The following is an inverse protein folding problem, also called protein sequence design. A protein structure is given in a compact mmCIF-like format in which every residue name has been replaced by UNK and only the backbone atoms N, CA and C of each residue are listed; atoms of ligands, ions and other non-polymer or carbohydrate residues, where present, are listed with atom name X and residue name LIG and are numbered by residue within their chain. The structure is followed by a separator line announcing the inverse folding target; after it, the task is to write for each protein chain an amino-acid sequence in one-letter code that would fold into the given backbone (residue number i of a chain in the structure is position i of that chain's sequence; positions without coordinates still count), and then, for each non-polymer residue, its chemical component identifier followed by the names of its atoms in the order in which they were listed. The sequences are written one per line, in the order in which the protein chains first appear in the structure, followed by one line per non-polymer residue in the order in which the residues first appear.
data_IF_950804532905
#
_entry.id   IF_950804532905
#
_cell.length_a   1.000
_cell.length_b   1.000
_cell.length_c   1.000
_cell.angle_alpha   90.00
_cell.angle_beta   90.00
_cell.angle_gamma   90.00
#
_symmetry.space_group_name_H-M   'P 1'
#
loop_
_entity.id
_entity.type
_entity.pdbx_description
1 polymer ?
#
# COMPACT_ATOMS: atom_id res chain seq x y z
N UNK A 1 106.20 77.60 -0.54
CA UNK A 1 106.30 76.23 -1.10
C UNK A 1 107.25 75.38 -0.13
N UNK A 2 106.85 75.66 1.36
CA UNK A 2 107.37 74.90 2.40
C UNK A 2 106.28 73.59 3.30
N UNK A 3 105.11 73.52 2.63
CA UNK A 3 104.27 72.10 4.10
C UNK A 3 103.19 71.64 3.14
N UNK A 4 104.20 71.22 2.18
CA UNK A 4 103.00 69.81 1.10
C UNK A 4 104.34 68.67 1.60
N UNK A 5 105.42 69.06 1.91
CA UNK A 5 106.36 68.27 1.91
C UNK A 5 106.54 67.13 3.27
N UNK A 6 105.79 67.38 3.94
CA UNK A 6 105.81 67.27 5.49
C UNK A 6 104.79 65.67 5.80
N UNK A 7 103.88 65.24 5.16
CA UNK A 7 103.25 64.12 5.14
C UNK A 7 104.02 62.63 4.97
N UNK A 8 104.92 62.75 3.59
CA UNK A 8 105.42 61.39 3.17
C UNK A 8 106.70 60.68 4.31
N UNK A 9 107.28 61.89 4.99
CA UNK A 9 108.09 61.17 5.99
C UNK A 9 107.89 60.67 7.04
N UNK A 10 106.95 59.96 7.56
CA UNK A 10 106.78 59.19 9.20
C UNK A 10 106.39 58.02 9.20
N UNK A 11 106.29 57.09 8.02
CA UNK A 11 106.14 55.98 8.03
C UNK A 11 107.23 54.76 7.35
N UNK A 12 108.25 54.91 7.39
CA UNK A 12 109.37 54.50 7.52
C UNK A 12 109.38 52.97 7.90
N UNK A 13 108.35 52.18 7.83
CA UNK A 13 108.75 50.50 7.91
C UNK A 13 110.42 50.08 8.02
N UNK A 14 110.75 49.52 8.74
CA UNK A 14 111.81 48.91 8.65
C UNK A 14 111.72 47.97 7.98
N UNK A 15 112.44 47.48 6.54
CA UNK A 15 112.55 46.26 5.84
C UNK A 15 112.39 44.92 6.54
N UNK A 16 112.39 44.95 8.17
CA UNK A 16 112.19 43.62 8.82
C UNK A 16 111.12 43.44 9.22
N UNK A 17 110.31 44.92 9.56
CA UNK A 17 108.84 45.01 9.86
C UNK A 17 108.05 44.71 9.24
N UNK A 18 108.21 44.65 7.73
CA UNK A 18 107.77 44.53 6.90
C UNK A 18 107.31 42.82 6.15
N UNK A 19 108.50 42.32 6.16
CA UNK A 19 108.67 41.01 6.44
C UNK A 19 108.16 40.20 7.33
N UNK A 20 108.07 40.74 8.79
CA UNK A 20 107.32 40.20 9.21
C UNK A 20 105.84 39.99 9.07
N UNK A 21 105.32 41.37 9.04
CA UNK A 21 104.01 41.30 8.77
C UNK A 21 103.54 40.30 7.57
N UNK A 22 104.25 40.23 6.51
CA UNK A 22 103.87 39.43 5.48
C UNK A 22 104.20 38.05 5.70
N UNK A 23 104.96 37.58 6.44
CA UNK A 23 105.41 36.34 7.54
C UNK A 23 103.60 36.06 8.27
N UNK A 24 102.95 36.68 8.76
CA UNK A 24 102.00 36.36 10.16
C UNK A 24 100.75 36.34 8.86
N UNK A 25 100.99 37.27 7.94
CA UNK A 25 99.73 37.44 6.81
C UNK A 25 99.69 36.05 6.08
N UNK A 26 100.93 35.62 5.95
CA UNK A 26 100.94 34.43 5.20
C UNK A 26 100.63 33.40 6.21
N UNK A 27 100.85 33.50 7.18
CA UNK A 27 100.54 32.07 8.24
C UNK A 27 98.92 31.91 8.47
N UNK A 28 98.50 33.34 8.76
CA UNK A 28 96.89 33.39 8.93
C UNK A 28 96.17 32.96 7.44
N UNK A 29 96.75 32.83 6.52
CA UNK A 29 95.86 32.70 5.24
C UNK A 29 96.30 31.29 5.47
N UNK A 30 97.30 30.75 5.48
CA UNK A 30 97.91 29.42 5.28
C UNK A 30 96.35 28.61 6.15
N UNK A 31 96.74 29.43 7.64
CA UNK A 31 95.28 29.00 8.83
C UNK A 31 93.68 28.83 8.07
N UNK A 32 93.30 29.71 7.62
CA UNK A 32 92.14 30.31 6.59
C UNK A 32 91.89 29.14 5.57
N UNK A 33 92.70 28.85 4.51
CA UNK A 33 92.99 28.01 4.01
C UNK A 33 92.90 26.33 4.22
N UNK A 34 93.37 26.27 5.76
CA UNK A 34 93.35 24.66 6.27
C UNK A 34 92.16 24.67 7.19
N UNK A 35 91.44 25.65 7.92
CA UNK A 35 90.10 25.80 7.98
C UNK A 35 88.98 25.82 7.23
N UNK A 36 89.23 26.46 6.05
CA UNK A 36 87.91 26.05 4.89
C UNK A 36 87.95 25.05 3.88
N UNK A 37 88.81 24.01 4.07
CA UNK A 37 88.96 22.77 3.73
C UNK A 37 88.00 21.71 4.40
N UNK A 38 88.67 21.71 5.70
CA UNK A 38 87.93 20.81 7.08
C UNK A 38 86.07 20.79 7.16
N UNK A 39 85.77 22.04 6.83
CA UNK A 39 84.24 21.89 7.12
C UNK A 39 83.32 21.01 6.13
N UNK A 40 83.94 21.42 4.88
CA UNK A 40 83.09 20.67 3.56
C UNK A 40 83.71 19.08 4.16
N UNK A 41 84.21 18.76 4.52
CA UNK A 41 84.78 17.01 4.78
C UNK A 41 83.74 16.75 5.76
N UNK A 42 83.46 17.61 6.63
CA UNK A 42 82.71 17.60 8.12
C UNK A 42 81.21 17.56 7.77
N UNK A 43 80.82 18.25 7.49
CA UNK A 43 79.55 18.81 6.77
C UNK A 43 79.22 17.57 5.56
N UNK A 44 80.18 16.82 4.53
CA UNK A 44 79.92 15.65 3.54
C UNK A 44 79.63 14.66 4.57
N UNK A 45 80.86 14.29 5.32
CA UNK A 45 80.46 12.95 6.06
C UNK A 45 79.58 13.42 7.12
N UNK A 46 79.48 14.37 7.86
CA UNK A 46 78.37 14.11 8.72
C UNK A 46 77.43 14.29 8.66
N UNK A 47 77.04 15.68 8.15
CA UNK A 47 75.36 16.58 8.09
C UNK A 47 74.68 16.39 6.79
N UNK A 48 75.41 16.55 5.50
CA UNK A 48 74.91 16.32 4.48
C UNK A 48 74.47 14.33 4.71
N UNK A 49 75.29 14.03 4.40
CA UNK A 49 74.81 12.40 4.75
C UNK A 49 74.28 11.89 5.30
N UNK A 50 73.92 12.29 6.85
CA UNK A 50 72.61 12.16 7.58
C UNK A 50 71.49 12.42 7.00
N UNK A 51 71.60 14.15 7.01
CA UNK A 51 70.31 14.58 6.47
C UNK A 51 69.71 13.78 4.90
N UNK A 52 70.63 13.35 4.29
CA UNK A 52 70.18 12.50 2.75
C UNK A 52 69.84 11.06 3.28
N UNK A 53 70.64 10.57 4.34
CA UNK A 53 69.95 9.38 5.17
C UNK A 53 68.34 9.62 5.61
N UNK A 54 68.44 11.00 6.18
CA UNK A 54 67.28 11.28 7.22
C UNK A 54 66.40 11.54 5.61
N UNK A 55 66.19 11.82 4.94
CA UNK A 55 65.38 12.58 4.05
C UNK A 55 64.80 11.30 3.36
N UNK A 56 65.96 10.11 3.14
CA UNK A 56 65.38 8.94 2.52
C UNK A 56 64.66 7.70 3.28
N UNK A 57 64.90 7.94 4.72
CA UNK A 57 64.43 7.22 5.39
C UNK A 57 62.75 7.96 5.42
N UNK A 58 62.49 9.45 5.81
CA UNK A 58 61.51 9.89 5.42
C UNK A 58 60.68 9.88 4.56
N UNK A 59 61.25 9.78 3.36
CA UNK A 59 60.69 9.37 2.05
C UNK A 59 60.35 7.77 2.28
N UNK A 60 60.76 7.28 2.60
CA UNK A 60 60.74 5.59 2.65
C UNK A 60 59.17 5.77 4.09
N UNK A 61 59.17 6.04 4.60
CA UNK A 61 58.26 6.58 5.78
C UNK A 61 57.16 7.29 4.94
N UNK A 62 57.06 8.23 4.26
CA UNK A 62 56.21 8.71 3.98
C UNK A 62 55.46 7.65 2.77
N UNK A 63 56.09 6.60 1.38
CA UNK A 63 55.44 5.99 0.71
C UNK A 63 54.79 4.80 1.90
N UNK A 64 55.48 4.34 2.76
CA UNK A 64 54.73 3.45 3.80
C UNK A 64 53.28 3.88 4.11
N UNK A 65 53.19 4.65 4.54
CA UNK A 65 52.25 5.61 4.95
C UNK A 65 51.31 5.77 3.63
N UNK A 66 51.55 6.04 2.80
CA UNK A 66 50.83 6.43 1.47
C UNK A 66 50.63 5.00 1.26
N UNK A 67 50.92 4.18 1.14
CA UNK A 67 50.77 2.72 0.41
C UNK A 67 49.49 2.01 1.63
N UNK A 68 49.79 2.53 3.00
CA UNK A 68 48.35 2.02 4.53
C UNK A 68 47.23 2.94 3.76
N UNK A 69 47.25 4.26 3.26
CA UNK A 69 46.13 5.12 2.74
C UNK A 69 45.51 4.49 1.39
N UNK A 70 46.11 4.01 0.42
CA UNK A 70 45.96 3.27 -0.72
C UNK A 70 45.35 2.33 -0.62
N UNK A 71 45.57 1.17 0.38
CA UNK A 71 44.96 -0.03 1.28
C UNK A 71 43.82 0.43 1.35
N UNK A 72 43.69 1.48 2.12
CA UNK A 72 42.13 2.20 2.73
C UNK A 72 41.30 1.94 1.20
N UNK A 73 41.84 3.29 0.80
CA UNK A 73 41.46 3.56 -0.70
C UNK A 73 40.60 1.94 -1.58
N UNK A 74 41.57 1.65 -1.73
CA UNK A 74 41.36 0.34 -2.59
C UNK A 74 40.21 -0.36 -1.88
N UNK A 75 40.23 -0.83 -0.73
CA UNK A 75 39.65 -1.91 0.47
C UNK A 75 37.87 -0.83 0.22
N UNK A 76 37.99 0.26 0.28
CA UNK A 76 36.75 1.70 -0.27
C UNK A 76 36.18 0.74 -1.57
N UNK A 77 37.16 0.94 -2.53
CA UNK A 77 36.47 0.83 -3.93
C UNK A 77 36.41 -1.21 -3.99
N UNK A 78 36.65 -1.86 -3.67
CA UNK A 78 36.09 -2.86 -3.31
C UNK A 78 34.93 -3.38 -2.68
N UNK A 79 34.48 -2.63 -1.87
CA UNK A 79 33.35 -2.35 -0.91
C UNK A 79 32.51 -1.74 -1.65
N UNK A 80 32.54 -0.90 -2.59
CA UNK A 80 31.76 -0.40 -3.33
C UNK A 80 31.01 -0.85 -4.65
N UNK A 81 32.05 -1.56 -4.60
CA UNK A 81 32.11 -2.56 -6.55
C UNK A 81 31.42 -3.77 -5.61
N UNK A 82 31.59 -4.52 -4.76
CA UNK A 82 31.12 -5.74 -3.67
C UNK A 82 28.92 -5.10 -3.83
N UNK A 83 29.30 -3.75 -3.25
CA UNK A 83 27.94 -3.66 -3.25
C UNK A 83 26.70 -3.34 -4.35
N UNK A 84 27.66 -2.93 -5.34
CA UNK A 84 26.90 -2.73 -6.88
C UNK A 84 26.61 -4.10 -7.32
N UNK A 85 27.49 -5.19 -7.21
CA UNK A 85 27.23 -5.98 -7.52
C UNK A 85 26.04 -7.12 -6.80
N UNK A 86 25.99 -6.82 -6.04
CA UNK A 86 24.95 -7.18 -4.59
C UNK A 86 23.35 -6.40 -5.26
N UNK A 87 23.04 -5.57 -5.33
CA UNK A 87 21.90 -4.95 -6.33
C UNK A 87 21.22 -5.64 -7.44
N UNK A 88 21.84 -6.48 -7.77
CA UNK A 88 20.82 -7.29 -8.90
C UNK A 88 20.97 -8.54 -8.11
N UNK A 89 21.37 -9.17 -7.29
CA UNK A 89 21.22 -10.38 -6.42
C UNK A 89 19.64 -10.03 -5.71
N UNK A 90 19.84 -8.69 -5.03
CA UNK A 90 18.44 -8.28 -4.24
C UNK A 90 17.55 -8.15 -5.32
N UNK A 91 17.52 -7.46 -6.12
CA UNK A 91 16.49 -7.33 -7.37
C UNK A 91 15.74 -9.11 -7.40
N UNK A 92 16.82 -9.91 -7.84
CA UNK A 92 16.25 -11.18 -8.41
C UNK A 92 15.16 -11.84 -6.85
N UNK A 93 16.20 -11.78 -5.91
CA UNK A 93 15.60 -12.42 -4.24
C UNK A 93 14.58 -11.65 -4.01
N UNK A 94 14.35 -10.24 -4.34
CA UNK A 94 13.32 -9.60 -4.32
C UNK A 94 11.92 -9.81 -5.29
N UNK A 95 12.15 -9.87 -6.42
CA UNK A 95 11.42 -10.73 -7.57
C UNK A 95 11.10 -11.96 -7.22
N UNK A 96 11.50 -13.02 -6.86
CA UNK A 96 11.38 -14.29 -6.55
C UNK A 96 10.24 -14.22 -4.95
N UNK A 97 10.45 -13.63 -4.00
CA UNK A 97 9.43 -13.06 -2.83
C UNK A 97 8.22 -12.88 -3.48
N UNK A 98 8.20 -11.70 -4.23
CA UNK A 98 7.33 -11.07 -4.64
C UNK A 98 6.32 -12.09 -5.45
N UNK A 99 7.25 -12.91 -6.25
CA UNK A 99 6.50 -13.94 -7.29
C UNK A 99 5.98 -14.97 -6.46
N UNK A 100 6.68 -15.37 -5.64
CA UNK A 100 6.60 -17.02 -4.19
C UNK A 100 4.85 -16.39 -3.75
N UNK A 101 5.06 -14.86 -2.83
CA UNK A 101 3.72 -14.00 -2.31
C UNK A 101 2.82 -14.06 -2.91
N UNK A 102 2.82 -13.97 -4.33
CA UNK A 102 1.75 -14.03 -5.70
C UNK A 102 0.85 -15.33 -6.15
N UNK A 103 2.00 -16.41 -5.57
CA UNK A 103 1.60 -17.97 -6.26
C UNK A 103 0.97 -18.21 -4.78
N UNK A 104 1.83 -17.80 -3.47
CA UNK A 104 0.85 -18.47 -2.57
C UNK A 104 -0.64 -18.17 -2.16
N UNK A 105 -0.60 -16.51 -2.65
CA UNK A 105 -1.91 -15.24 -2.53
C UNK A 105 -2.97 -16.88 -3.47
N UNK A 106 -4.01 -17.25 -2.58
CA UNK A 106 -5.03 -17.67 -3.78
C UNK A 106 -5.36 -16.68 -4.97
N UNK A 107 -5.81 -16.87 -6.17
CA UNK A 107 -6.08 -16.89 -7.08
C UNK A 107 -7.01 -15.76 -6.72
N UNK A 108 -7.73 -14.31 -6.80
CA UNK A 108 -8.51 -13.78 -6.62
C UNK A 108 -10.12 -14.21 -7.11
N UNK A 109 -11.05 -14.98 -6.21
CA UNK A 109 -12.05 -15.68 -6.62
C UNK A 109 -13.00 -14.75 -7.78
N UNK A 110 -12.71 -15.73 -8.54
CA UNK A 110 -13.39 -15.08 -9.95
C UNK A 110 -14.62 -14.35 -9.05
N UNK A 111 -14.83 -12.63 -9.76
CA UNK A 111 -15.70 -11.84 -9.38
C UNK A 111 -17.56 -12.40 -9.96
N UNK A 112 -17.24 -13.38 -10.64
CA UNK A 112 -18.44 -13.88 -11.12
C UNK A 112 -18.99 -15.06 -10.54
N UNK A 113 -17.94 -15.86 -9.85
CA UNK A 113 -18.14 -17.33 -8.83
C UNK A 113 -18.53 -16.52 -7.76
N UNK A 114 -18.51 -14.79 -7.14
CA UNK A 114 -18.56 -14.07 -6.00
C UNK A 114 -19.86 -13.85 -6.44
N UNK A 115 -20.38 -13.74 -7.46
CA UNK A 115 -21.78 -12.70 -7.36
C UNK A 115 -22.53 -13.78 -7.22
N UNK A 116 -22.40 -15.00 -7.11
CA UNK A 116 -23.59 -16.25 -7.36
C UNK A 116 -24.32 -16.10 -5.96
N UNK A 117 -23.70 -16.29 -4.75
CA UNK A 117 -25.04 -16.14 -3.67
C UNK A 117 -25.41 -14.79 -3.50
N UNK A 118 -25.01 -13.72 -4.15
CA UNK A 118 -25.86 -12.76 -3.73
C UNK A 118 -26.80 -12.52 -5.35
N UNK A 119 -26.95 -13.41 -6.11
CA UNK A 119 -27.73 -13.62 -7.10
C UNK A 119 -28.93 -14.31 -6.60
N UNK A 120 -28.77 -15.26 -6.34
CA UNK A 120 -29.54 -16.17 -5.36
C UNK A 120 -30.61 -15.62 -4.31
N UNK A 121 -29.44 -14.80 -3.52
CA UNK A 121 -30.47 -13.62 -2.85
C UNK A 121 -31.65 -13.16 -3.30
N UNK A 122 -31.62 -12.25 -4.33
CA UNK A 122 -32.16 -11.49 -5.07
C UNK A 122 -33.09 -12.50 -5.23
N UNK A 123 -32.75 -13.54 -6.35
CA UNK A 123 -34.11 -14.22 -6.31
C UNK A 123 -35.07 -14.78 -5.19
N UNK A 124 -34.44 -15.28 -3.98
CA UNK A 124 -35.14 -15.62 -3.25
C UNK A 124 -36.07 -14.27 -2.56
N UNK A 125 -35.38 -13.33 -2.58
CA UNK A 125 -36.40 -12.18 -2.54
C UNK A 125 -37.55 -11.93 -3.49
N UNK A 126 -36.99 -11.97 -5.00
CA UNK A 126 -38.20 -11.92 -5.37
C UNK A 126 -39.58 -12.69 -5.03
N UNK A 127 -38.96 -13.97 -5.01
CA UNK A 127 -40.28 -14.88 -4.36
C UNK A 127 -40.76 -14.30 -3.53
N UNK A 128 -40.42 -14.10 -2.61
CA UNK A 128 -40.78 -13.36 -1.81
C UNK A 128 -41.56 -12.28 -0.98
N UNK A 129 -41.58 -11.46 -2.49
CA UNK A 129 -42.03 -10.44 -2.71
C UNK A 129 -43.46 -10.88 -3.51
N UNK A 130 -42.95 -11.57 -4.77
CA UNK A 130 -44.31 -12.07 -5.49
C UNK A 130 -45.53 -12.52 -4.09
N UNK A 131 -45.09 -13.49 -3.15
CA UNK A 131 -45.99 -14.12 -1.96
C UNK A 131 -46.72 -13.04 -1.48
N UNK A 132 -45.86 -11.71 -0.90
CA UNK A 132 -46.53 -10.88 -0.30
C UNK A 132 -47.26 -10.33 -0.60
N UNK A 133 -47.24 -10.14 -1.97
CA UNK A 133 -48.63 -9.13 -3.03
C UNK A 133 -49.84 -10.28 -2.84
N UNK A 134 -49.18 -11.37 -3.60
CA UNK A 134 -50.37 -12.70 -3.73
C UNK A 134 -51.41 -12.67 -1.96
N UNK A 135 -50.66 -12.62 -0.85
CA UNK A 135 -51.25 -12.75 0.36
C UNK A 135 -51.71 -11.25 0.90
N UNK A 136 -51.78 -10.10 0.09
CA UNK A 136 -52.25 -8.81 0.38
C UNK A 136 -53.60 -8.62 -0.59
N UNK A 137 -53.37 -8.90 -1.86
CA UNK A 137 -54.40 -9.08 -2.60
C UNK A 137 -55.77 -10.38 -2.30
N UNK A 138 -55.26 -11.33 -1.51
CA UNK A 138 -56.04 -12.64 -0.94
C UNK A 138 -56.81 -12.01 0.14
N UNK A 139 -56.26 -10.82 1.01
CA UNK A 139 -56.79 -10.25 2.13
C UNK A 139 -57.75 -9.30 1.46
N UNK A 140 -57.41 -8.55 0.57
CA UNK A 140 -58.22 -7.29 0.27
C UNK A 140 -59.52 -7.66 -0.59
N UNK A 141 -59.30 -9.31 -1.23
CA UNK A 141 -60.19 -9.79 -1.62
C UNK A 141 -61.29 -10.68 -0.96
N UNK A 142 -60.61 -10.50 0.47
CA UNK A 142 -61.37 -11.61 1.65
C UNK A 142 -62.17 -10.36 2.35
N UNK A 143 -61.73 -9.22 2.92
CA UNK A 143 -62.03 -8.03 3.34
C UNK A 143 -63.56 -7.75 2.19
N UNK A 144 -63.14 -7.74 1.14
CA UNK A 144 -64.33 -7.03 0.12
C UNK A 144 -65.51 -7.74 0.28
N UNK A 145 -64.97 -9.13 0.71
CA UNK A 145 -66.30 -10.00 0.98
C UNK A 145 -67.15 -10.22 2.13
N UNK A 146 -66.48 -9.47 3.30
CA UNK A 146 -66.69 -9.59 4.67
C UNK A 146 -67.42 -8.08 4.63
N UNK A 147 -67.56 -7.48 3.53
CA UNK A 147 -68.31 -6.08 3.85
C UNK A 147 -69.55 -5.64 3.24
N UNK A 148 -70.12 -6.65 2.63
CA UNK A 148 -71.36 -6.94 2.43
C UNK A 148 -72.02 -6.88 3.90
N UNK A 149 -73.00 -5.71 3.95
CA UNK A 149 -73.68 -5.63 4.87
C UNK A 149 -75.04 -6.32 4.49
N UNK A 150 -75.05 -7.47 5.77
CA UNK A 150 -76.15 -8.23 6.11
C UNK A 150 -77.01 -7.64 6.43
N UNK A 151 -78.37 -7.13 6.16
CA UNK A 151 -79.51 -7.49 6.58
C UNK A 151 -81.24 -7.06 6.17
N UNK A 152 -81.70 -7.79 5.49
CA UNK A 152 -83.41 -7.46 5.77
C UNK A 152 -83.96 -9.01 5.25
N UNK A 153 -84.57 -9.44 5.97
CA UNK A 153 -85.63 -10.59 5.98
C UNK A 153 -87.06 -9.96 5.02
N UNK A 154 -87.26 -11.67 4.51
CA UNK A 154 -88.62 -11.11 3.45
C UNK A 154 -88.41 -11.81 1.95
N UNK A 155 -89.33 -12.83 2.10
CA UNK A 155 -89.81 -13.73 0.56
C UNK A 155 -90.25 -12.84 -0.15
N UNK A 156 -90.82 -13.99 -1.64
CA UNK A 156 -91.45 -15.17 -1.58
C UNK A 156 -90.43 -15.93 -2.38
N UNK A 157 -90.67 -17.87 -2.32
CA UNK A 157 -90.15 -18.21 -3.14
C UNK A 157 -90.54 -17.87 -4.82
N UNK A 158 -89.57 -18.09 -5.78
CA UNK A 158 -89.33 -18.35 -6.60
C UNK A 158 -88.68 -19.68 -7.26
N UNK A 159 -89.28 -20.61 -8.17
CA UNK A 159 -89.57 -21.82 -8.20
C UNK A 159 -87.98 -22.18 -8.85
N UNK A 160 -87.28 -23.31 -7.96
CA UNK A 160 -86.33 -24.08 -8.46
C UNK A 160 -86.81 -25.30 -9.76
N UNK A 161 -86.58 -25.35 -10.73
CA UNK A 161 -87.13 -26.56 -11.73
C UNK A 161 -87.13 -28.10 -11.41
N UNK A 162 -88.05 -28.57 -11.28
CA UNK A 162 -88.38 -30.57 -10.34
C UNK A 162 -87.56 -30.77 -11.88
N UNK A 163 -86.41 -31.41 -11.97
CA UNK A 163 -86.32 -32.56 -12.56
C UNK A 163 -84.98 -32.76 -12.32
N UNK A 164 -84.50 -34.43 -11.58
CA UNK A 164 -83.43 -34.92 -11.33
C UNK A 164 -83.22 -35.06 -9.71
N UNK A 165 -84.22 -35.45 -8.93
CA UNK A 165 -84.18 -36.35 -7.86
C UNK A 165 -84.48 -37.79 -8.22
N UNK A 166 -83.97 -38.80 -8.10
CA UNK A 166 -83.66 -40.18 -8.15
C UNK A 166 -82.17 -40.72 -8.06
N UNK A 167 -82.20 -41.23 -7.08
CA UNK A 167 -81.34 -42.45 -6.14
C UNK A 167 -80.39 -41.39 -5.40
N UNK A 168 -80.07 -41.41 -4.21
CA UNK A 168 -79.44 -42.49 -3.28
C UNK A 168 -79.83 -42.01 -1.72
N UNK A 169 -80.36 -43.03 -1.24
CA UNK A 169 -80.80 -42.46 0.39
C UNK A 169 -79.44 -42.11 1.40
N UNK A 170 -79.88 -41.56 2.63
CA UNK A 170 -78.97 -42.01 3.31
C UNK A 170 -78.09 -41.43 3.93
N UNK A 171 -77.29 -40.04 4.65
CA UNK A 171 -76.92 -40.43 5.59
C UNK A 171 -77.01 -38.28 6.18
N UNK A 172 -78.12 -38.56 7.59
CA UNK A 172 -78.29 -37.76 7.91
C UNK A 172 -76.85 -37.11 8.84
N UNK A 173 -77.03 -35.81 9.09
CA UNK A 173 -76.45 -34.57 10.39
C UNK A 173 -74.96 -35.31 10.57
N UNK A 174 -73.94 -34.70 10.32
CA UNK A 174 -72.91 -33.44 11.15
C UNK A 174 -73.22 -32.19 10.76
N UNK A 175 -73.70 -31.36 11.48
CA UNK A 175 -74.05 -29.79 11.63
C UNK A 175 -72.44 -29.54 11.25
N UNK A 176 -71.74 -29.20 10.27
CA UNK A 176 -70.33 -28.99 9.73
C UNK A 176 -70.40 -27.62 9.78
N UNK A 177 -69.93 -27.18 10.92
CA UNK A 177 -69.28 -26.02 11.14
C UNK A 177 -68.56 -24.93 9.61
N UNK A 178 -69.64 -24.14 9.20
CA UNK A 178 -69.34 -23.01 8.78
C UNK A 178 -68.06 -23.09 8.57
N UNK A 179 -67.01 -23.62 7.13
CA UNK A 179 -65.68 -23.02 7.14
C UNK A 179 -64.99 -21.44 7.72
N UNK A 180 -64.38 -21.91 8.86
CA UNK A 180 -63.88 -21.06 9.62
C UNK A 180 -62.85 -20.36 8.81
N UNK A 181 -62.97 -19.08 8.15
CA UNK A 181 -62.40 -18.13 7.87
C UNK A 181 -61.08 -18.57 8.03
N UNK A 182 -60.03 -18.78 6.76
CA UNK A 182 -58.42 -18.69 7.53
C UNK A 182 -58.24 -17.60 8.34
N UNK A 183 -57.34 -18.03 8.98
CA UNK A 183 -56.77 -16.70 10.43
C UNK A 183 -55.40 -15.66 9.26
N UNK A 184 -55.72 -14.89 8.67
CA UNK A 184 -56.00 -14.28 7.17
C UNK A 184 -54.45 -13.10 8.38
N UNK A 185 -55.05 -12.80 9.30
CA UNK A 185 -54.43 -12.16 9.87
C UNK A 185 -52.58 -12.08 10.53
N UNK A 186 -52.49 -13.68 10.86
CA UNK A 186 -51.38 -14.27 11.30
C UNK A 186 -50.36 -14.49 9.79
N UNK A 187 -51.09 -14.78 8.69
CA UNK A 187 -50.02 -15.29 7.51
C UNK A 187 -49.95 -13.84 6.78
N UNK A 188 -50.47 -12.61 7.09
CA UNK A 188 -49.86 -11.37 6.32
C UNK A 188 -48.59 -10.92 7.21
N UNK A 189 -48.82 -11.24 8.45
CA UNK A 189 -47.45 -10.47 9.46
C UNK A 189 -46.19 -11.61 9.18
N UNK A 190 -46.75 -12.85 8.85
CA UNK A 190 -45.28 -13.96 8.06
C UNK A 190 -44.79 -13.21 7.10
N UNK A 191 -46.09 -13.58 5.59
CA UNK A 191 -45.34 -12.90 4.70
C UNK A 191 -44.13 -11.57 4.81
N UNK A 192 -44.88 -10.65 5.48
CA UNK A 192 -44.19 -9.35 5.82
C UNK A 192 -42.31 -9.54 6.38
N UNK A 193 -42.38 -10.15 7.86
CA UNK A 193 -41.41 -10.88 8.43
C UNK A 193 -40.62 -11.24 7.10
N UNK A 194 -41.21 -12.58 6.71
CA UNK A 194 -40.19 -13.03 5.39
C UNK A 194 -39.70 -11.90 4.76
N UNK A 195 -40.39 -11.27 3.89
CA UNK A 195 -39.47 -10.00 2.97
C UNK A 195 -38.28 -9.44 3.74
N UNK A 196 -38.76 -8.91 5.30
CA UNK A 196 -37.93 -7.67 5.89
C UNK A 196 -36.66 -8.87 6.19
N UNK A 197 -36.60 -10.50 5.95
CA UNK A 197 -35.80 -11.42 6.39
C UNK A 197 -34.51 -11.50 4.79
N UNK A 198 -35.26 -11.29 3.83
CA UNK A 198 -34.62 -11.50 2.53
C UNK A 198 -33.84 -10.54 2.02
N UNK A 199 -34.89 -8.92 2.97
CA UNK A 199 -33.71 -7.74 2.69
C UNK A 199 -32.98 -7.81 2.62
N UNK A 200 -32.47 -8.26 4.29
CA UNK A 200 -31.52 -8.27 5.27
C UNK A 200 -30.38 -9.06 4.25
N UNK A 201 -30.82 -10.48 3.89
CA UNK A 201 -30.04 -11.28 3.78
C UNK A 201 -29.00 -10.76 2.33
N UNK A 202 -29.74 -10.14 1.41
CA UNK A 202 -29.05 -9.63 0.24
C UNK A 202 -28.26 -8.66 0.38
N UNK A 203 -28.64 -7.49 1.71
CA UNK A 203 -27.62 -6.81 2.03
C UNK A 203 -26.37 -7.30 2.57
N UNK A 204 -26.41 -8.27 3.05
CA UNK A 204 -25.31 -9.05 3.86
C UNK A 204 -24.47 -9.50 2.49
N UNK A 205 -24.91 -10.57 1.39
CA UNK A 205 -23.89 -11.12 0.62
C UNK A 205 -23.57 -9.63 -0.53
N UNK A 206 -24.47 -8.88 -0.69
CA UNK A 206 -24.03 -7.96 -1.61
C UNK A 206 -22.76 -7.39 -0.55
N UNK A 207 -22.30 -6.64 0.95
CA UNK A 207 -21.36 -6.00 1.78
C UNK A 207 -20.26 -7.41 1.60
N UNK A 208 -20.58 -8.60 1.46
CA UNK A 208 -19.53 -9.48 1.23
C UNK A 208 -18.60 -9.53 -0.13
N UNK A 209 -19.62 -9.39 -1.02
CA UNK A 209 -19.49 -9.79 -2.36
C UNK A 209 -18.00 -8.64 -2.66
N UNK A 210 -18.52 -7.58 -2.25
CA UNK A 210 -17.84 -6.07 -2.52
C UNK A 210 -16.67 -5.60 -1.50
N UNK A 211 -16.38 -6.35 -0.66
CA UNK A 211 -15.29 -6.42 0.25
C UNK A 211 -14.76 -7.00 0.13
N UNK A 212 -14.77 -8.60 -0.73
CA UNK A 212 -13.58 -8.86 -1.68
C UNK A 212 -12.81 -8.38 -3.25
N UNK A 213 -14.18 -7.35 -3.83
CA UNK A 213 -13.51 -7.69 -4.87
C UNK A 213 -13.07 -5.63 -5.17
N UNK A 214 -13.87 -4.70 -4.72
CA UNK A 214 -13.59 -3.38 -5.49
C UNK A 214 -14.14 -2.20 -4.31
N UNK A 215 -13.19 -2.22 -2.98
CA UNK A 215 -14.14 -0.49 -2.38
C UNK A 215 -13.38 0.33 -2.83
N UNK A 216 -12.40 0.17 -3.50
CA UNK A 216 -11.32 1.23 -3.82
C UNK A 216 -11.01 1.84 -5.36
N UNK A 217 -11.69 0.94 -6.56
CA UNK A 217 -11.97 1.87 -7.99
C UNK A 217 -12.86 2.87 -7.70
N UNK A 218 -13.16 3.63 -8.67
CA UNK A 218 -13.53 4.65 -9.43
C UNK A 218 -14.80 4.29 -9.64
N UNK A 219 -14.88 3.19 -10.50
CA UNK A 219 -15.83 2.71 -10.94
C UNK A 219 -16.89 1.55 -10.23
N UNK A 220 -16.51 1.40 -8.85
CA UNK A 220 -17.27 0.30 -8.01
C UNK A 220 -18.86 0.69 -8.37
N UNK A 221 -20.19 -0.34 -8.51
CA UNK A 221 -21.33 0.13 -8.43
C UNK A 221 -21.97 0.00 -7.33
N UNK A 222 -21.22 -0.14 -6.27
CA UNK A 222 -21.09 -0.14 -5.09
C UNK A 222 -22.15 0.54 -4.58
N UNK A 223 -21.74 1.86 -4.39
CA UNK A 223 -22.70 3.17 -3.79
C UNK A 223 -23.88 3.37 -4.32
N UNK A 224 -23.97 2.74 -5.62
CA UNK A 224 -25.59 3.15 -6.32
C UNK A 224 -26.03 1.99 -5.32
N UNK A 225 -25.68 0.35 -5.78
CA UNK A 225 -26.35 -0.17 -5.40
C UNK A 225 -26.97 -0.36 -3.77
N UNK A 226 -26.22 0.29 -2.99
CA UNK A 226 -26.29 0.19 -1.65
C UNK A 226 -27.31 1.18 -1.07
N UNK A 227 -27.49 2.16 -1.88
CA UNK A 227 -28.53 3.49 -1.76
C UNK A 227 -30.07 2.59 -2.19
N UNK A 228 -29.64 1.82 -3.71
CA UNK A 228 -30.86 1.01 -3.45
C UNK A 228 -31.01 0.12 -2.63
N UNK A 229 -30.27 -0.66 -2.13
CA UNK A 229 -31.14 -1.46 -0.56
C UNK A 229 -31.35 -0.71 -0.17
N UNK A 230 -30.49 0.42 0.30
CA UNK A 230 -31.22 0.99 1.74
C UNK A 230 -32.86 1.29 1.77
N UNK A 231 -33.20 2.07 0.00
CA UNK A 231 -34.63 2.15 -0.28
C UNK A 231 -35.24 0.76 -0.14
N UNK A 232 -35.15 -0.21 -0.30
CA UNK A 232 -35.96 -1.73 -0.78
C UNK A 232 -35.86 -1.83 1.31
N UNK A 233 -35.07 -1.50 1.74
CA UNK A 233 -35.15 -1.45 3.47
C UNK A 233 -36.01 -0.71 4.07
N UNK A 234 -36.17 0.63 3.50
CA UNK A 234 -37.10 1.69 3.88
C UNK A 234 -37.88 1.78 3.35
N UNK A 235 -38.83 1.02 2.51
CA UNK A 235 -40.02 1.27 1.25
C UNK A 235 -41.39 0.65 2.86
N UNK A 236 -41.91 0.74 2.78
CA UNK A 236 -43.03 0.54 3.42
C UNK A 236 -44.12 -0.13 2.57
N UNK A 237 -44.64 -0.58 1.44
CA UNK A 237 -45.17 -1.34 0.93
C UNK A 237 -44.51 -2.29 0.20
N UNK A 238 -45.08 -3.42 -0.02
CA UNK A 238 -44.60 -4.60 -1.15
C UNK A 238 -44.49 -4.32 -2.39
N UNK A 239 -45.15 -3.65 -3.13
CA UNK A 239 -45.57 -2.89 -4.31
C UNK A 239 -44.27 -2.13 -4.40
N UNK A 240 -44.18 -1.50 -3.87
CA UNK A 240 -43.00 -0.29 -3.43
C UNK A 240 -41.54 -1.15 -4.11
N UNK A 241 -41.42 -1.91 -2.92
CA UNK A 241 -40.02 -3.33 -2.67
C UNK A 241 -40.12 -3.43 -4.12
N UNK A 242 -40.98 -4.55 -4.03
CA UNK A 242 -40.69 -5.31 -5.76
C UNK A 242 -40.56 -4.01 -7.07
N UNK A 243 -41.08 -2.50 -6.95
CA UNK A 243 -40.38 -2.11 -8.10
C UNK A 243 -38.89 -1.07 -8.02
N UNK A 244 -38.17 -1.24 -6.89
CA UNK A 244 -37.34 -1.13 -6.58
C UNK A 244 -36.40 -2.29 -6.96
N UNK A 245 -36.65 -3.47 -6.52
CA UNK A 245 -35.89 -4.81 -6.73
C UNK A 245 -36.24 -4.97 -8.74
N UNK A 246 -37.13 -4.80 -9.12
CA UNK A 246 -36.91 -5.12 -10.61
C UNK A 246 -36.16 -3.54 -11.22
N UNK A 247 -36.01 -2.67 -10.74
CA UNK A 247 -35.07 -1.38 -11.15
C UNK A 247 -33.43 -2.02 -10.95
N UNK A 248 -33.32 -3.17 -10.16
CA UNK A 248 -31.86 -3.50 -9.41
C UNK A 248 -31.47 -4.24 -10.38
N UNK A 249 -32.41 -5.19 -10.85
CA UNK A 249 -31.67 -6.57 -11.48
C UNK A 249 -31.68 -6.11 -12.84
N UNK A 250 -32.19 -4.93 -13.65
CA UNK A 250 -31.90 -4.31 -14.43
C UNK A 250 -30.76 -3.19 -15.01
N UNK A 251 -30.44 -2.86 -13.75
CA UNK A 251 -29.86 -1.40 -13.78
C UNK A 251 -28.06 -2.10 -13.40
N UNK A 252 -27.87 -3.01 -12.93
CA UNK A 252 -26.39 -3.19 -12.45
C UNK A 252 -26.11 -5.04 -13.28
N UNK A 253 -24.88 -4.73 -13.53
CA UNK A 253 -24.13 -5.49 -14.02
C UNK A 253 -23.71 -6.67 -13.37
N UNK A 254 -23.61 -6.89 -12.42
CA UNK A 254 -23.35 -7.64 -11.58
C UNK A 254 -24.83 -8.58 -11.07
N UNK A 255 -25.44 -8.03 -11.88
CA UNK A 255 -26.88 -8.92 -11.31
C UNK A 255 -27.07 -9.82 -13.18
N UNK A 256 -26.76 -8.85 -14.13
CA UNK A 256 -27.04 -9.35 -15.44
C UNK A 256 -25.63 -10.53 -16.06
N UNK A 257 -26.27 -11.58 -16.88
CA UNK A 257 -25.73 -12.93 -17.13
C UNK A 257 -24.52 -12.86 -17.60
#
# INVERSE_FOLDING_TARGET
GEAVASVGEMMSFSPEDQDAVLAGMKEVMQSYENEMRHPLRNLLMGQLVRSLLIQVQRLKLDTEAAMLELDQILRANELSISLVAAVPALAISWGLLVGLYRWLQPRAPDAKRAAVPCRMALVDLERSLAHALEVEEAEAAGGAYAAIPGDAAGGPAASVPAWGRMGSMRRQADVGAAPAAPPTRPIVSEAHGLVIFQVHRVHQEAMELFRSADRSSRFSEWPALSADLAQLAGATSTAQRARVHERMTHSYKVFQR
#
